data_IF_540375269847
#
_entry.id   IF_540375269847
#
_cell.length_a   1.000
_cell.length_b   1.000
_cell.length_c   1.000
_cell.angle_alpha   90.00
_cell.angle_beta   90.00
_cell.angle_gamma   90.00
#
_symmetry.space_group_name_H-M   'P 1'
#
loop_
_entity.id
_entity.type
_entity.pdbx_description
1 polymer ?
#
# COMPACT_ATOMS: atom_id res chain seq x y z
N UNK A 1 2.04 17.21 -13.38
CA UNK A 1 1.38 16.20 -13.49
C UNK A 1 2.58 14.85 -12.88
N UNK A 2 2.34 13.77 -12.46
CA UNK A 2 3.20 12.95 -12.07
C UNK A 2 2.11 11.46 -12.66
N UNK A 3 2.72 10.51 -12.42
CA UNK A 3 2.18 9.18 -12.47
C UNK A 3 2.81 7.83 -11.32
N UNK A 4 1.53 7.42 -10.24
CA UNK A 4 2.05 6.52 -9.50
C UNK A 4 1.78 4.85 -10.22
N UNK A 5 2.19 4.47 -10.21
CA UNK A 5 1.85 2.76 -10.26
C UNK A 5 2.91 1.87 -9.68
N UNK A 6 2.08 0.63 -8.80
CA UNK A 6 2.01 0.27 -7.80
C UNK A 6 1.64 -1.36 -8.11
N UNK A 7 2.87 -2.87 -8.04
CA UNK A 7 2.81 -4.32 -8.27
C UNK A 7 2.33 -4.81 -7.07
N UNK A 8 1.45 -4.96 -6.46
CA UNK A 8 1.51 -6.14 -5.62
C UNK A 8 1.23 -7.73 -6.00
N UNK A 9 1.97 -8.61 -5.89
CA UNK A 9 1.77 -10.00 -5.87
C UNK A 9 1.51 -10.43 -4.74
N UNK A 10 0.80 -11.79 -4.92
CA UNK A 10 0.60 -12.01 -3.18
C UNK A 10 0.63 -14.15 -3.39
N UNK A 11 1.85 -14.71 -3.37
CA UNK A 11 1.68 -15.94 -3.05
C UNK A 11 1.45 -16.76 -2.42
N UNK A 12 0.48 -17.67 -2.33
CA UNK A 12 0.58 -18.58 -0.62
C UNK A 12 1.15 -20.08 -0.90
N UNK A 13 2.18 -19.99 0.03
CA UNK A 13 3.06 -21.13 0.14
C UNK A 13 2.76 -22.40 1.29
N UNK A 14 1.71 -22.17 1.46
CA UNK A 14 0.90 -23.05 2.54
C UNK A 14 0.13 -24.39 2.18
N UNK A 15 0.11 -25.07 2.72
CA UNK A 15 -0.42 -26.72 2.42
C UNK A 15 -1.94 -26.63 3.28
N UNK A 16 -2.86 -26.09 2.30
CA UNK A 16 -3.75 -25.54 3.02
C UNK A 16 -4.98 -24.82 1.92
N UNK A 17 -6.29 -24.92 1.77
CA UNK A 17 -6.99 -24.08 1.10
C UNK A 17 -6.51 -22.93 0.19
N UNK A 18 -5.96 -22.79 -0.65
CA UNK A 18 -5.38 -22.49 -2.15
C UNK A 18 -6.68 -21.08 -2.06
N UNK A 19 -6.39 -19.66 -1.13
CA UNK A 19 -6.31 -18.58 -1.53
C UNK A 19 -6.04 -18.43 -2.92
N UNK A 20 -6.00 -18.43 -4.05
CA UNK A 20 -5.33 -18.18 -5.10
C UNK A 20 -4.30 -16.99 -5.45
N UNK A 21 -3.27 -17.30 -5.70
CA UNK A 21 -2.63 -16.00 -5.88
C UNK A 21 -3.39 -14.60 -6.31
N UNK A 22 -2.62 -14.02 -5.86
CA UNK A 22 -3.59 -12.32 -6.53
C UNK A 22 -2.51 -11.58 -6.83
N UNK A 23 -2.59 -10.34 -8.18
CA UNK A 23 -2.18 -9.81 -8.61
C UNK A 23 -2.91 -8.59 -8.43
N UNK A 24 -2.62 -7.33 -7.77
CA UNK A 24 -3.35 -5.76 -7.90
C UNK A 24 -1.84 -4.85 -8.63
N UNK A 25 -2.64 -4.39 -9.37
CA UNK A 25 -1.87 -3.28 -10.34
C UNK A 25 -2.65 -1.94 -10.11
N UNK A 26 -2.61 -1.16 -9.23
CA UNK A 26 -3.41 0.27 -9.21
C UNK A 26 -2.06 1.14 -10.25
N UNK A 27 -2.52 1.67 -10.98
CA UNK A 27 -2.19 3.11 -11.36
C UNK A 27 -2.90 4.02 -11.64
N UNK A 28 -2.09 5.38 -11.41
CA UNK A 28 -2.78 6.60 -11.80
C UNK A 28 -2.27 7.24 -12.07
N UNK A 29 -2.92 8.79 -12.78
CA UNK A 29 -2.15 10.13 -13.20
C UNK A 29 -2.46 10.98 -11.81
N UNK A 30 -1.55 11.67 -11.18
CA UNK A 30 -2.21 12.82 -10.49
C UNK A 30 -1.52 14.29 -11.16
N UNK A 31 -2.93 15.07 -10.59
CA UNK A 31 -3.08 16.71 -10.68
C UNK A 31 -2.69 17.38 -9.95
N UNK A 32 -1.59 17.76 -9.33
CA UNK A 32 -1.12 18.64 -8.55
C UNK A 32 -2.25 20.01 -7.61
N UNK A 33 -2.43 20.03 -7.13
CA UNK A 33 -3.08 20.97 -6.11
C UNK A 33 -1.95 22.08 -5.99
N UNK A 34 -1.48 22.60 -6.39
CA UNK A 34 -0.60 24.11 -5.79
C UNK A 34 0.76 23.04 -4.99
N UNK A 35 1.60 23.54 -4.05
CA UNK A 35 2.14 22.84 -3.56
C UNK A 35 1.88 22.42 -2.30
N UNK A 36 0.93 22.13 -1.77
CA UNK A 36 0.42 21.73 -0.68
C UNK A 36 0.73 20.33 -0.60
N UNK A 37 1.27 19.56 -1.87
CA UNK A 37 1.22 17.66 -1.51
C UNK A 37 0.07 16.97 -1.73
N UNK A 38 -0.87 17.84 -2.13
CA UNK A 38 -2.11 17.17 -2.16
C UNK A 38 -2.24 17.17 -3.97
N UNK A 39 -3.09 16.08 -4.62
CA UNK A 39 -3.19 16.26 -6.15
C UNK A 39 -4.51 15.54 -6.19
N UNK A 40 -5.23 15.72 -7.24
CA UNK A 40 -6.53 14.91 -7.67
C UNK A 40 -5.80 13.84 -8.12
N UNK A 41 -6.71 12.26 -8.51
CA UNK A 41 -5.92 11.23 -8.89
C UNK A 41 -6.97 10.30 -9.61
N UNK A 42 -6.74 10.30 -11.13
CA UNK A 42 -7.39 9.81 -12.27
C UNK A 42 -6.83 8.43 -12.52
N UNK A 43 -7.23 7.32 -12.43
CA UNK A 43 -6.73 5.96 -12.94
C UNK A 43 -7.56 4.38 -13.10
N UNK A 44 -7.01 3.33 -13.11
CA UNK A 44 -7.46 2.12 -12.88
C UNK A 44 -6.76 1.29 -11.59
N UNK A 45 -7.50 0.14 -11.47
CA UNK A 45 -6.56 -1.12 -10.96
C UNK A 45 -6.84 -2.25 -12.16
N UNK A 46 -6.25 -2.73 -11.85
CA UNK A 46 -6.28 -4.46 -12.65
C UNK A 46 -6.05 -5.35 -11.13
N UNK A 47 -6.87 -6.32 -11.04
CA UNK A 47 -6.63 -7.30 -10.08
C UNK A 47 -7.11 -8.23 -10.89
N UNK A 48 -6.72 -9.54 -10.59
CA UNK A 48 -6.98 -10.60 -10.92
C UNK A 48 -8.14 -11.18 -10.27
N UNK A 49 -8.81 -11.10 -9.54
CA UNK A 49 -9.91 -11.74 -8.61
C UNK A 49 -11.17 -10.74 -9.31
N UNK A 50 -11.18 -9.67 -9.34
CA UNK A 50 -11.99 -8.45 -9.59
C UNK A 50 -12.45 -8.09 -11.30
N UNK A 51 -11.15 -8.07 -11.58
CA UNK A 51 -10.32 -7.47 -13.40
C UNK A 51 -10.45 -5.91 -12.97
N UNK A 52 -10.61 -5.12 -14.00
CA UNK A 52 -10.12 -3.80 -14.38
C UNK A 52 -11.50 -2.80 -13.68
N UNK A 53 -10.66 -1.97 -13.08
CA UNK A 53 -12.19 -0.43 -12.62
C UNK A 53 -11.32 0.51 -12.48
N UNK A 54 -12.17 1.55 -13.26
CA UNK A 54 -11.54 3.05 -13.13
C UNK A 54 -11.72 3.28 -11.93
N UNK A 55 -10.59 4.28 -11.36
CA UNK A 55 -10.62 5.11 -10.09
C UNK A 55 -10.02 6.45 -10.24
N UNK A 56 -10.97 7.09 -9.55
CA UNK A 56 -10.98 8.62 -8.87
C UNK A 56 -10.35 8.77 -7.53
N UNK A 57 -9.40 9.69 -7.12
CA UNK A 57 -9.19 9.68 -5.57
C UNK A 57 -8.22 11.32 -5.54
N UNK A 58 -8.06 11.58 -4.12
CA UNK A 58 -7.33 12.73 -3.80
C UNK A 58 -6.20 11.45 -3.04
N UNK A 59 -4.84 12.09 -3.83
CA UNK A 59 -3.71 12.10 -2.68
C UNK A 59 -2.63 12.90 -2.18
N UNK A 60 -2.38 12.76 -1.16
CA UNK A 60 -1.53 13.71 -0.55
C UNK A 60 0.10 12.79 -0.68
N UNK A 61 0.69 13.68 -0.75
CA UNK A 61 2.38 13.01 -0.52
C UNK A 61 3.11 14.17 -0.25
N UNK A 62 4.17 13.78 0.98
CA UNK A 62 5.44 14.32 1.43
C UNK A 62 6.67 13.26 0.92
N UNK A 63 7.99 13.65 1.08
CA UNK A 63 9.31 13.26 0.38
C UNK A 63 10.06 14.04 1.18
N UNK A 64 11.01 13.79 2.38
CA UNK A 64 12.37 14.31 2.65
C UNK A 64 13.17 13.33 2.50
N UNK A 65 14.31 13.85 2.71
CA UNK A 65 15.53 12.62 3.54
C UNK A 65 15.08 11.96 4.02
N UNK A 66 14.35 11.89 5.17
CA UNK A 66 14.08 10.75 6.16
C UNK A 66 12.73 10.31 5.89
N UNK A 67 11.60 11.55 5.36
CA UNK A 67 10.29 11.19 5.87
C UNK A 67 9.70 11.28 4.15
N UNK A 68 8.99 9.64 3.92
CA UNK A 68 8.14 9.25 2.64
C UNK A 68 6.64 9.31 3.58
N UNK A 69 5.56 10.19 3.21
CA UNK A 69 4.22 9.81 3.50
C UNK A 69 3.65 9.78 2.13
N UNK A 70 2.65 8.99 1.79
CA UNK A 70 2.12 8.72 0.86
C UNK A 70 0.53 8.19 1.43
N UNK A 71 -0.48 9.20 1.29
CA UNK A 71 -2.27 9.10 1.58
C UNK A 71 -2.86 8.65 -0.05
N UNK A 72 -3.66 8.01 -0.37
CA UNK A 72 -4.64 7.74 -1.38
C UNK A 72 -5.76 7.21 -0.98
N UNK A 73 -7.24 8.36 -1.11
CA UNK A 73 -8.14 7.78 -0.74
C UNK A 73 -8.84 8.22 -2.40
N UNK A 74 -9.29 6.67 -2.60
CA UNK A 74 -9.87 6.40 -3.94
C UNK A 74 -11.34 5.96 -4.10
N UNK A 75 -11.69 5.87 -4.94
CA UNK A 75 -13.80 5.64 -5.41
C UNK A 75 -13.28 5.40 -6.58
N UNK A 76 -13.47 3.79 -6.70
CA UNK A 76 -13.40 2.63 -7.80
C UNK A 76 -15.16 2.75 -8.67
N UNK A 77 -15.10 3.38 -9.67
CA UNK A 77 -15.75 2.87 -10.47
C UNK A 77 -16.47 1.97 -10.95
N UNK A 78 -16.99 1.39 -10.39
CA UNK A 78 -17.67 -0.34 -10.85
C UNK A 78 -18.87 -0.25 -10.37
N UNK A 79 -19.31 -1.71 -10.49
CA UNK A 79 -20.69 -2.32 -9.70
C UNK A 79 -20.59 -2.08 -8.37
N UNK A 80 -19.50 -2.38 -7.84
CA UNK A 80 -19.35 -2.31 -6.39
C UNK A 80 -18.96 -1.14 -5.48
N UNK A 81 -19.04 -0.16 -6.41
CA UNK A 81 -18.78 1.56 -5.58
C UNK A 81 -17.67 0.88 -4.51
N UNK A 82 -16.50 0.73 -4.76
CA UNK A 82 -15.35 0.81 -3.96
C UNK A 82 -14.80 1.70 -3.22
N UNK A 83 -14.80 2.30 -1.76
CA UNK A 83 -14.13 3.15 -1.10
C UNK A 83 -12.90 2.64 -0.53
N UNK A 84 -11.17 3.07 -0.95
CA UNK A 84 -10.26 2.41 -0.62
C UNK A 84 -9.51 3.67 -0.06
N UNK A 85 -8.92 3.33 1.04
CA UNK A 85 -7.92 4.14 1.71
C UNK A 85 -6.68 3.10 1.51
N UNK A 86 -5.34 3.93 0.92
CA UNK A 86 -4.10 3.64 1.43
C UNK A 86 -3.51 4.31 2.16
N UNK A 87 -2.74 3.90 2.90
CA UNK A 87 -1.35 5.25 3.69
C UNK A 87 0.19 4.32 3.18
N UNK A 88 1.16 5.05 3.02
CA UNK A 88 2.36 4.83 2.90
C UNK A 88 3.22 5.62 4.10
N UNK A 89 4.01 4.91 5.11
CA UNK A 89 4.74 6.02 5.85
C UNK A 89 6.19 5.56 6.11
N UNK A 90 7.26 6.26 5.64
CA UNK A 90 8.35 5.70 5.99
C UNK A 90 8.71 6.91 6.53
N UNK A 91 10.10 6.48 7.76
CA UNK A 91 11.13 6.87 8.53
C UNK A 91 11.96 6.41 8.95
N UNK A 92 13.16 7.43 8.10
CA UNK A 92 14.52 6.86 8.09
C UNK A 92 15.27 8.56 8.68
N UNK A 93 15.21 8.19 10.12
CA UNK A 93 16.34 9.29 10.57
C UNK A 93 17.96 8.48 10.79
N UNK A 94 18.33 9.55 10.34
CA UNK A 94 20.02 9.28 10.22
C UNK A 94 20.62 8.67 11.63
N UNK A 95 21.19 7.67 12.00
CA UNK A 95 22.06 7.76 13.45
C UNK A 95 23.66 7.83 13.30
N UNK A 96 24.33 7.80 12.20
CA UNK A 96 25.47 7.99 12.27
C UNK A 96 25.97 8.44 10.11
N UNK A 97 27.11 8.62 10.32
CA UNK A 97 26.85 8.78 8.60
C UNK A 97 26.65 7.55 7.16
N UNK A 98 27.26 6.56 8.26
CA UNK A 98 26.97 5.43 7.57
C UNK A 98 25.10 4.52 7.62
N UNK A 99 24.64 4.79 8.85
CA UNK A 99 23.41 4.15 9.41
C UNK A 99 22.58 5.12 9.64
N UNK A 100 21.25 4.25 9.12
CA UNK A 100 20.05 5.08 9.48
C UNK A 100 18.88 3.87 10.13
N UNK A 101 18.10 4.50 11.16
CA UNK A 101 16.79 3.83 11.27
C UNK A 101 16.17 3.47 9.76
N UNK A 102 15.39 2.55 9.59
CA UNK A 102 13.97 2.17 8.58
C UNK A 102 12.86 1.63 9.74
N UNK A 103 12.18 2.89 9.20
CA UNK A 103 10.75 1.95 9.99
C UNK A 103 9.68 2.26 8.55
N UNK A 104 8.83 1.49 8.46
CA UNK A 104 7.52 1.73 7.63
C UNK A 104 6.39 0.99 8.16
N UNK A 105 5.24 1.99 7.67
CA UNK A 105 3.68 1.59 8.20
C UNK A 105 3.46 1.18 6.79
N UNK A 106 2.34 0.92 6.58
CA UNK A 106 2.04 0.51 4.98
C UNK A 106 0.21 -0.07 5.82
N UNK A 107 -0.51 0.60 5.24
CA UNK A 107 -1.97 0.16 5.18
C UNK A 107 -3.03 0.50 3.96
N UNK A 108 -4.09 -0.28 4.04
CA UNK A 108 -5.35 0.05 3.27
C UNK A 108 -5.83 -0.45 4.34
N UNK A 109 -7.71 0.20 3.49
CA UNK A 109 -8.65 -0.21 3.97
C UNK A 109 -9.84 0.24 3.27
N UNK A 110 -10.25 -0.98 2.55
CA UNK A 110 -11.28 -0.83 1.52
C UNK A 110 -12.53 -1.65 2.09
N UNK A 111 -13.66 -0.72 1.52
CA UNK A 111 -15.26 -1.13 1.72
C UNK A 111 -15.56 -0.94 0.09
N UNK A 112 -16.79 -2.08 -0.01
CA UNK A 112 -17.78 -1.86 -1.13
C UNK A 112 -18.98 -1.03 -0.26
N UNK A 113 -19.39 0.39 -1.08
CA UNK A 113 -20.33 0.83 -0.50
C UNK A 113 -22.14 0.55 -1.35
N UNK A 114 -21.81 -0.16 -2.51
CA UNK A 114 -23.37 -0.69 -3.01
C UNK A 114 -23.82 -1.82 -1.89
N UNK A 115 -23.08 -3.06 -0.99
CA UNK A 115 -23.47 -3.85 -0.25
C UNK A 115 -23.09 -3.20 1.54
N UNK A 116 -22.55 -2.44 1.55
CA UNK A 116 -21.65 -2.21 2.72
C UNK A 116 -20.54 -2.91 3.56
N UNK A 117 -20.05 -3.61 2.48
CA UNK A 117 -19.12 -5.32 3.15
C UNK A 117 -17.86 -4.20 3.26
N UNK A 118 -17.16 -4.98 4.34
CA UNK A 118 -15.79 -4.60 3.99
C UNK A 118 -15.41 -5.69 3.38
N UNK A 119 -14.11 -5.28 2.55
CA UNK A 119 -13.37 -6.24 1.16
C UNK A 119 -12.42 -6.53 2.02
N UNK A 120 -11.29 -5.74 2.38
CA UNK A 120 -10.13 -6.01 3.06
C UNK A 120 -9.67 -4.92 3.33
N UNK A 121 -8.54 -5.25 4.51
CA UNK A 121 -7.61 -4.17 4.98
C UNK A 121 -6.30 -4.94 5.46
N UNK A 122 -5.55 -4.13 5.27
CA UNK A 122 -4.34 -4.66 5.85
C UNK A 122 -3.47 -3.60 6.78
N UNK A 123 -2.54 -4.32 7.46
CA UNK A 123 -1.18 -3.22 8.16
C UNK A 123 0.03 -3.75 8.40
N UNK A 124 0.99 -3.51 7.33
CA UNK A 124 1.97 -3.99 7.03
C UNK A 124 3.04 -2.78 7.83
N UNK A 125 3.91 -3.51 9.07
CA UNK A 125 5.16 -3.21 9.56
C UNK A 125 5.92 -3.61 9.41
N UNK A 126 7.26 -2.61 9.06
CA UNK A 126 8.50 -2.76 9.03
C UNK A 126 9.09 -2.05 9.79
N UNK A 127 10.41 -3.14 10.95
CA UNK A 127 11.45 -2.10 11.32
C UNK A 127 12.50 -2.57 11.25
N UNK A 128 13.66 -1.96 11.32
CA UNK A 128 15.28 -2.35 10.89
C UNK A 128 16.01 -0.92 10.68
N UNK A 129 17.34 -1.42 10.20
CA UNK A 129 18.42 -0.62 9.94
C UNK A 129 18.51 -0.90 8.86
N UNK A 130 19.39 0.64 8.05
CA UNK A 130 19.62 0.78 6.86
C UNK A 130 21.15 1.27 6.84
N UNK A 131 22.10 0.87 6.04
CA UNK A 131 23.45 1.33 5.58
C UNK A 131 23.59 1.31 3.99
N UNK A 132 23.72 2.68 3.51
CA UNK A 132 24.17 3.19 2.47
C UNK A 132 22.27 2.77 1.65
N UNK A 133 22.68 1.87 -0.02
CA UNK A 133 21.46 1.52 -0.44
C UNK A 133 20.64 0.36 0.29
N UNK A 134 21.46 -0.72 1.09
CA UNK A 134 20.76 -1.46 1.70
C UNK A 134 19.92 -1.71 2.88
N UNK A 135 19.12 -1.97 3.03
CA UNK A 135 18.23 -1.68 4.62
C UNK A 135 17.37 -3.36 4.75
N UNK A 136 17.67 -3.40 6.19
CA UNK A 136 17.20 -5.11 6.31
C UNK A 136 16.60 -5.06 8.01
N UNK A 137 15.53 -6.18 8.53
CA UNK A 137 14.86 -6.06 9.76
C UNK A 137 14.07 -6.95 9.69
N UNK A 138 12.75 -6.69 10.82
CA UNK A 138 12.07 -7.08 11.13
C UNK A 138 10.34 -6.77 10.20
N UNK A 139 9.81 -7.65 9.72
CA UNK A 139 8.20 -7.04 9.81
C UNK A 139 7.26 -8.01 10.20
N UNK A 140 6.38 -7.39 9.97
CA UNK A 140 4.77 -7.82 10.59
C UNK A 140 3.95 -7.69 9.46
N UNK A 141 2.99 -7.87 9.10
CA UNK A 141 2.07 -8.22 8.19
C UNK A 141 0.49 -8.48 8.70
N UNK A 142 -0.61 -8.03 9.12
CA UNK A 142 -1.43 -8.10 9.57
C UNK A 142 -2.57 -7.71 8.65
N UNK A 143 -3.39 -9.03 7.40
CA UNK A 143 -4.37 -8.79 6.40
C UNK A 143 -6.06 -9.28 7.29
N UNK A 144 -7.00 -8.88 6.93
CA UNK A 144 -8.52 -8.70 7.33
C UNK A 144 -9.22 -9.17 5.71
N UNK A 145 -10.05 -9.62 5.36
CA UNK A 145 -10.43 -10.36 4.42
C UNK A 145 -11.99 -10.62 4.70
N UNK A 146 -12.95 -9.71 3.68
CA UNK A 146 -14.40 -9.96 3.86
C UNK A 146 -15.05 -9.46 4.71
N UNK A 147 -16.39 -9.91 4.58
CA UNK A 147 -17.31 -9.12 5.35
C UNK A 147 -16.95 -9.42 7.05
N UNK A 148 -16.93 -10.62 7.25
CA UNK A 148 -16.68 -11.38 8.52
C UNK A 148 -14.69 -10.68 9.33
N UNK A 149 -14.03 -10.35 8.44
CA UNK A 149 -12.99 -9.50 8.79
C UNK A 149 -11.82 -10.67 9.14
N UNK A 150 -12.12 -11.68 8.55
CA UNK A 150 -11.13 -13.00 8.71
C UNK A 150 -10.09 -12.69 8.83
N UNK A 151 -9.29 -12.55 9.55
CA UNK A 151 -7.89 -12.46 10.17
C UNK A 151 -6.47 -13.20 9.82
N UNK A 152 -5.69 -12.69 9.46
CA UNK A 152 -4.35 -13.09 9.03
C UNK A 152 -3.22 -12.36 9.19
N UNK A 153 -1.86 -13.31 10.23
CA UNK A 153 -0.83 -12.61 10.48
C UNK A 153 0.65 -13.69 9.70
N UNK A 154 1.42 -12.39 9.93
CA UNK A 154 2.68 -13.18 9.14
C UNK A 154 3.62 -12.30 10.15
N UNK A 155 4.61 -12.18 10.34
CA UNK A 155 5.80 -12.15 10.71
C UNK A 155 7.12 -12.79 10.11
N UNK A 156 8.20 -12.03 9.79
CA UNK A 156 9.34 -12.21 9.37
C UNK A 156 10.91 -11.31 9.09
N UNK A 157 11.43 -11.84 8.30
CA UNK A 157 12.58 -10.96 8.32
C UNK A 157 12.28 -10.02 6.61
N UNK A 158 12.63 -8.91 6.33
CA UNK A 158 13.27 -8.13 5.25
C UNK A 158 14.37 -7.64 5.03
N UNK A 159 14.46 -7.55 3.38
CA UNK A 159 16.00 -7.23 2.58
C UNK A 159 15.06 -6.12 1.81
N UNK A 160 16.27 -4.88 1.26
CA UNK A 160 15.65 -4.11 0.45
C UNK A 160 16.53 -3.04 0.15
N UNK A 161 17.01 -3.29 -1.21
CA UNK A 161 17.45 -2.38 -2.21
C UNK A 161 17.21 -1.03 -2.92
N UNK A 162 17.46 0.29 -2.48
CA UNK A 162 17.30 0.84 -2.63
C UNK A 162 18.44 2.03 -3.78
N UNK A 163 17.89 2.08 -5.24
CA UNK A 163 18.14 2.46 -6.25
C UNK A 163 18.70 4.25 -6.14
#
# INVERSE_FOLDING_TARGET
FSVLAIAVFSENYGKGKKLGDSVVIPFQVNYALGKSGFSLAAGGEANSSAGFGTTLGLTHSKATKEILAISVLSYQLSSAQNVKFFGLYEYKPALTEKWSVYSRLQLTYNQGMAEGFHNRSFLYLRAGLKKGPLGFGLGANFDAYGPSKVARENYGVFTRWEF
#
